data_IF_305390973282
#
_entry.id   IF_305390973282
#
_cell.length_a   1.000
_cell.length_b   1.000
_cell.length_c   1.000
_cell.angle_alpha   90.00
_cell.angle_beta   90.00
_cell.angle_gamma   90.00
#
_symmetry.space_group_name_H-M   'P 1'
#
loop_
_entity.id
_entity.type
_entity.pdbx_description
1 polymer ?
#
# COMPACT_ATOMS: atom_id res chain seq x y z
N UNK A 1 -2.48 -10.84 6.22
CA UNK A 1 -2.89 -9.91 6.13
C UNK A 1 -2.43 -8.94 5.07
N UNK A 2 -2.75 -7.99 4.38
CA UNK A 2 -3.00 -7.25 3.14
C UNK A 2 -2.36 -5.78 4.09
N UNK A 3 -0.99 -4.98 2.96
CA UNK A 3 -0.78 -3.59 3.13
C UNK A 3 -0.99 -2.96 1.88
N UNK A 4 -1.09 -1.74 2.11
CA UNK A 4 -1.23 -0.58 0.92
C UNK A 4 0.06 0.21 1.14
N UNK A 5 0.86 0.21 0.56
CA UNK A 5 2.22 1.04 0.53
C UNK A 5 1.65 1.97 -0.57
N UNK A 6 1.80 3.36 0.00
CA UNK A 6 1.90 4.56 -1.05
C UNK A 6 2.49 5.65 -0.84
N UNK A 7 2.36 6.58 -1.82
CA UNK A 7 3.34 7.86 -1.72
C UNK A 7 2.35 9.30 -1.94
N UNK A 8 2.92 9.84 -0.68
CA UNK A 8 2.29 11.11 -0.90
C UNK A 8 3.30 12.49 -1.30
N UNK A 9 2.35 13.15 -1.95
CA UNK A 9 3.41 14.55 -2.57
C UNK A 9 3.40 15.45 -1.40
N UNK A 10 4.67 15.84 -0.75
CA UNK A 10 5.05 16.73 0.18
C UNK A 10 4.77 18.24 -0.55
N UNK A 11 4.08 18.91 -0.04
CA UNK A 11 3.83 20.32 -1.13
C UNK A 11 5.18 21.32 -0.06
N UNK A 12 5.88 20.36 1.18
CA UNK A 12 6.83 21.62 1.72
C UNK A 12 8.66 20.91 1.31
N UNK A 13 8.25 19.55 0.62
CA UNK A 13 9.58 19.02 0.56
C UNK A 13 10.54 18.37 -0.55
N UNK A 14 11.31 18.17 -0.78
CA UNK A 14 11.85 18.10 -2.06
C UNK A 14 11.65 16.13 -2.31
N UNK A 15 10.90 15.37 -1.84
CA UNK A 15 10.58 14.17 -1.43
C UNK A 15 9.21 13.68 -1.35
N UNK A 16 8.75 12.40 -1.96
CA UNK A 16 7.89 12.35 -1.28
C UNK A 16 8.12 10.98 -0.09
N UNK A 17 6.24 11.29 0.82
CA UNK A 17 6.33 10.53 2.02
C UNK A 17 5.65 9.14 1.80
N UNK A 18 6.54 7.81 2.15
CA UNK A 18 6.39 6.32 1.83
C UNK A 18 5.44 6.28 3.36
N UNK A 19 4.32 5.98 2.73
CA UNK A 19 3.22 5.27 3.72
C UNK A 19 2.54 4.10 3.39
N UNK A 20 2.63 3.45 4.73
CA UNK A 20 1.88 1.97 4.69
C UNK A 20 0.84 2.17 5.77
N UNK A 21 -0.42 1.68 5.01
CA UNK A 21 -1.76 1.07 5.70
C UNK A 21 -1.86 -0.32 5.85
N UNK A 22 -2.47 -0.80 6.67
CA UNK A 22 -2.46 -2.61 6.81
C UNK A 22 -4.19 -2.79 7.30
N UNK A 23 -4.67 -3.90 6.35
CA UNK A 23 -5.82 -4.05 6.49
C UNK A 23 -5.83 -5.60 6.68
N UNK A 24 -7.21 -6.20 6.99
CA UNK A 24 -7.35 -7.80 7.38
C UNK A 24 -7.55 -8.57 6.20
N UNK A 25 -8.49 -7.52 5.19
CA UNK A 25 -9.08 -8.56 3.93
C UNK A 25 -8.65 -7.84 2.58
N UNK A 26 -8.70 -8.55 1.69
CA UNK A 26 -8.42 -7.62 0.19
C UNK A 26 -9.05 -6.47 -0.02
N UNK A 27 -10.02 -6.95 0.03
CA UNK A 27 -11.17 -5.65 0.01
C UNK A 27 -11.18 -4.50 0.32
N UNK A 28 -10.96 -4.44 1.83
CA UNK A 28 -10.46 -3.04 2.09
C UNK A 28 -8.85 -2.78 1.58
N UNK A 29 -8.46 -2.94 1.52
CA UNK A 29 -6.84 -3.07 0.90
C UNK A 29 -7.38 -1.80 -0.58
N UNK A 30 -8.32 -3.05 -1.32
CA UNK A 30 -8.54 -2.34 -2.53
C UNK A 30 -9.30 -1.13 -2.37
N UNK A 31 -10.32 -1.01 -1.38
CA UNK A 31 -11.27 0.36 -1.80
C UNK A 31 -10.04 1.29 -1.09
N UNK A 32 -9.08 1.10 0.06
CA UNK A 32 -8.39 2.29 0.43
C UNK A 32 -7.63 2.79 -0.62
N UNK A 33 -6.94 1.80 -1.24
CA UNK A 33 -5.92 2.35 -2.66
C UNK A 33 -6.19 2.80 -3.78
N UNK A 34 -8.07 2.43 -4.08
CA UNK A 34 -8.37 3.37 -5.10
C UNK A 34 -8.33 4.66 -4.79
N UNK A 35 -8.88 5.21 -3.18
CA UNK A 35 -9.28 6.41 -2.59
C UNK A 35 -7.88 7.00 -2.66
N UNK A 36 -7.14 6.79 -2.21
CA UNK A 36 -5.63 7.06 -2.32
C UNK A 36 -5.24 7.55 -3.38
N UNK A 37 -5.58 6.19 -5.32
CA UNK A 37 -5.34 6.77 -6.37
C UNK A 37 -5.94 7.91 -7.00
N UNK A 38 -7.00 8.36 -6.43
CA UNK A 38 -8.69 9.38 -6.62
C UNK A 38 -7.27 10.24 -5.94
N UNK A 39 -6.87 10.84 -5.06
CA UNK A 39 -6.41 11.46 -4.13
C UNK A 39 -5.41 12.30 -5.12
N UNK A 40 -4.55 11.47 -6.03
CA UNK A 40 -3.33 11.86 -6.76
C UNK A 40 -2.29 11.70 -6.01
N UNK A 41 -2.25 10.55 -5.11
CA UNK A 41 -1.12 9.71 -5.09
C UNK A 41 0.00 9.07 -6.05
N UNK A 42 1.22 9.67 -6.13
CA UNK A 42 1.90 9.56 -7.67
C UNK A 42 1.93 7.25 -7.69
N UNK A 43 2.46 6.85 -6.47
CA UNK A 43 2.30 5.51 -6.34
C UNK A 43 1.88 4.67 -5.20
N UNK A 44 1.09 3.71 -5.65
CA UNK A 44 0.15 3.10 -5.11
C UNK A 44 0.52 1.51 -5.08
N UNK A 45 0.50 0.06 -4.04
CA UNK A 45 0.50 -1.09 -4.43
C UNK A 45 0.22 -1.47 -3.34
N UNK A 46 -0.65 -2.60 -3.27
CA UNK A 46 -0.83 -3.30 -2.53
C UNK A 46 -0.13 -4.78 -2.33
N UNK A 47 0.38 -5.21 -1.28
CA UNK A 47 1.19 -6.05 -0.81
C UNK A 47 0.50 -7.26 0.59
N UNK A 48 0.52 -8.45 -0.22
CA UNK A 48 -0.01 -9.42 1.06
C UNK A 48 1.12 -9.96 1.68
N UNK A 49 0.69 -10.28 3.12
CA UNK A 49 1.62 -10.81 4.01
C UNK A 49 1.37 -12.03 3.20
N UNK A 50 3.02 -12.86 2.69
CA UNK A 50 2.83 -14.04 2.66
C UNK A 50 3.38 -14.91 3.55
N UNK A 51 2.77 -15.95 3.88
CA UNK A 51 3.75 -16.67 5.34
C UNK A 51 4.75 -17.38 5.04
N UNK A 52 5.65 -17.54 5.98
CA UNK A 52 7.23 -17.59 6.14
C UNK A 52 6.82 -19.43 4.96
N UNK A 53 6.11 -19.98 5.01
CA UNK A 53 5.35 -21.51 4.36
C UNK A 53 5.67 -21.09 3.51
N UNK A 54 5.37 -20.09 2.67
CA UNK A 54 4.82 -20.17 1.13
C UNK A 54 6.38 -19.79 0.18
N UNK A 55 6.98 -19.25 1.60
CA UNK A 55 8.69 -18.81 0.86
C UNK A 55 9.11 -19.78 0.26
N UNK A 56 9.56 -20.81 1.30
CA UNK A 56 10.32 -21.76 1.47
C UNK A 56 9.77 -22.95 0.18
N UNK A 57 8.45 -23.13 -0.47
CA UNK A 57 8.32 -24.14 -1.12
C UNK A 57 8.01 -23.52 -2.60
N UNK A 58 8.91 -22.48 -3.23
CA UNK A 58 9.19 -22.08 -4.58
C UNK A 58 10.25 -21.65 -5.02
#
# INVERSE_FOLDING_TARGET
>A
MYYVVYETISLFGKSNDNCVAAFETLEEARLFAKEVAEQGSPRVTIAQEMGEEERLAN
#
